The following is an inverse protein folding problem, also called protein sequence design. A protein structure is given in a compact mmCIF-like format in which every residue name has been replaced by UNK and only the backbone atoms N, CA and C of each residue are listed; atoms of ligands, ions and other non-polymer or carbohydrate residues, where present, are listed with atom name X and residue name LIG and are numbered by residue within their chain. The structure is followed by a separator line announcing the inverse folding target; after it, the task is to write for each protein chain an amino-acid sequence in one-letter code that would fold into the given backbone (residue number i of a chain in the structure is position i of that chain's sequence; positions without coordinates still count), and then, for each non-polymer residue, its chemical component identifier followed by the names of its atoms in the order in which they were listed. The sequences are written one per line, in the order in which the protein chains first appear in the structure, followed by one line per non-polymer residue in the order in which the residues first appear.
data_IF_843483266635
#
_entry.id   IF_843483266635
#
_cell.length_a   1.000
_cell.length_b   1.000
_cell.length_c   1.000
_cell.angle_alpha   90.00
_cell.angle_beta   90.00
_cell.angle_gamma   90.00
#
_symmetry.space_group_name_H-M   'P 1'
#
loop_
_entity.id
_entity.type
_entity.pdbx_description
1 polymer ?
#
# COMPACT_ATOMS: atom_id res chain seq x y z
N UNK A 1 -16.91 3.22 7.47
CA UNK A 1 -15.91 3.60 6.56
C UNK A 1 -14.07 3.35 6.34
N UNK A 2 -13.99 2.15 4.71
CA UNK A 2 -12.87 1.89 5.10
C UNK A 2 -11.46 2.24 5.09
N UNK A 3 -11.41 3.60 6.12
CA UNK A 3 -10.16 4.35 6.30
C UNK A 3 -9.45 4.83 4.90
N UNK A 4 -10.22 4.67 3.98
CA UNK A 4 -9.88 5.15 2.26
C UNK A 4 -9.82 7.24 2.49
N UNK A 5 -9.11 7.24 1.32
CA UNK A 5 -9.15 8.36 0.90
C UNK A 5 -10.45 8.43 0.12
N UNK A 6 -11.38 9.34 0.17
CA UNK A 6 -12.51 9.16 -0.25
C UNK A 6 -12.83 11.03 -1.40
N UNK A 7 -12.32 12.10 -0.54
CA UNK A 7 -11.93 13.26 -1.13
C UNK A 7 -10.97 13.95 -0.62
N UNK A 8 -10.52 14.76 -1.35
CA UNK A 8 -9.36 15.91 -1.29
C UNK A 8 -9.74 17.18 -1.49
N UNK A 9 -9.88 18.06 -0.41
CA UNK A 9 -9.87 19.28 -0.64
C UNK A 9 -9.16 19.86 -0.63
N UNK A 10 -8.31 20.97 -1.25
CA UNK A 10 -7.20 21.84 -1.49
C UNK A 10 -7.60 23.33 -1.02
N UNK A 11 -7.39 24.04 0.06
CA UNK A 11 -7.39 25.73 -0.49
C UNK A 11 -6.06 25.65 -0.01
N UNK A 12 -5.34 26.95 -1.59
CA UNK A 12 -3.53 26.85 -1.63
C UNK A 12 -3.79 28.37 -2.13
N UNK A 13 -2.56 29.37 -1.73
CA UNK A 13 -2.31 30.59 -2.47
C UNK A 13 -1.32 30.24 -3.62
N UNK A 14 -0.40 28.99 -3.36
CA UNK A 14 0.58 28.88 -4.17
C UNK A 14 0.45 27.39 -4.69
N UNK A 15 1.09 27.48 -6.35
CA UNK A 15 1.08 26.26 -7.07
C UNK A 15 1.44 25.06 -6.31
N UNK A 16 0.34 24.24 -6.10
CA UNK A 16 0.62 22.63 -5.77
C UNK A 16 0.66 21.65 -7.13
N UNK A 17 1.23 20.72 -6.66
CA UNK A 17 1.30 19.19 -7.27
C UNK A 17 0.16 18.77 -7.50
N UNK A 18 -1.07 19.02 -8.62
CA UNK A 18 -1.96 18.43 -8.55
C UNK A 18 -2.50 16.86 -8.63
N UNK A 19 -1.20 16.34 -10.25
CA UNK A 19 -1.16 15.54 -10.23
C UNK A 19 -0.81 14.60 -9.33
N UNK A 20 -0.27 14.76 -8.39
CA UNK A 20 0.63 13.90 -7.42
C UNK A 20 -0.73 13.42 -6.29
N UNK A 21 -1.81 14.51 -6.38
CA UNK A 21 -2.62 14.54 -5.23
C UNK A 21 -3.41 13.67 -5.76
N UNK A 22 -3.89 13.84 -7.12
CA UNK A 22 -4.61 12.40 -7.58
C UNK A 22 -4.62 11.00 -7.21
N UNK A 23 -3.23 10.83 -6.95
CA UNK A 23 -3.05 9.54 -7.23
C UNK A 23 -2.96 9.12 -5.56
N UNK A 24 -3.36 10.40 -4.65
CA UNK A 24 -3.57 9.60 -2.94
C UNK A 24 -5.06 9.09 -3.29
N UNK A 25 -6.30 9.73 -3.97
CA UNK A 25 -7.44 9.20 -4.10
C UNK A 25 -7.73 7.65 -3.86
N UNK A 26 -8.16 6.76 -3.27
CA UNK A 26 -8.75 5.22 -2.98
C UNK A 26 -7.61 4.52 -2.52
N UNK A 27 -6.58 5.25 -2.19
CA UNK A 27 -5.76 4.61 -0.93
C UNK A 27 -6.34 4.63 0.04
N UNK A 28 -5.67 3.77 0.63
CA UNK A 28 -5.32 3.26 2.15
C UNK A 28 -4.67 3.87 3.34
N UNK A 29 -5.27 4.72 3.98
CA UNK A 29 -4.40 5.42 5.57
C UNK A 29 -2.92 4.70 5.84
N UNK A 30 -3.08 3.20 5.49
CA UNK A 30 -1.63 2.70 6.15
C UNK A 30 -0.82 2.85 5.42
N UNK A 31 -1.40 2.66 3.31
CA UNK A 31 0.17 3.06 2.44
C UNK A 31 0.59 4.37 2.58
N UNK A 32 -0.19 5.66 3.27
CA UNK A 32 0.20 7.00 3.30
C UNK A 32 0.80 6.89 4.55
N UNK A 33 1.41 6.05 5.11
CA UNK A 33 2.43 5.66 6.15
C UNK A 33 1.37 6.16 7.45
N UNK A 34 0.93 5.29 7.77
CA UNK A 34 -0.73 5.40 8.78
C UNK A 34 -1.16 7.10 8.63
N UNK A 35 -1.49 7.97 7.94
CA UNK A 35 -2.00 9.47 8.12
C UNK A 35 -2.76 9.55 9.38
N UNK A 36 -4.22 8.47 9.10
CA UNK A 36 -4.71 9.09 10.36
C UNK A 36 -4.30 9.08 11.51
N UNK A 37 -3.41 7.84 12.18
CA UNK A 37 -3.07 7.73 13.18
C UNK A 37 -2.23 9.03 13.53
N UNK A 38 -1.08 9.18 12.57
CA UNK A 38 -0.09 10.14 12.67
C UNK A 38 -0.76 12.04 12.88
N UNK A 39 -2.18 11.96 11.89
CA UNK A 39 -2.29 13.32 12.26
C UNK A 39 -3.13 13.02 13.27
N UNK A 40 -4.37 12.21 14.15
CA UNK A 40 -4.57 12.00 15.35
C UNK A 40 -3.84 12.54 16.58
N UNK A 41 -2.28 12.35 16.24
CA UNK A 41 -1.65 11.70 17.10
C UNK A 41 -0.68 13.46 17.11
N UNK A 42 -1.20 14.34 16.35
CA UNK A 42 -0.61 15.40 15.94
C UNK A 42 0.89 15.82 15.69
N UNK A 43 1.45 14.62 14.84
CA UNK A 43 2.44 14.45 13.94
C UNK A 43 2.70 14.76 12.89
N UNK A 44 1.31 15.23 12.57
CA UNK A 44 1.55 15.80 10.87
C UNK A 44 0.31 17.46 11.04
N UNK A 45 1.64 18.17 11.08
CA UNK A 45 1.32 19.58 11.41
C UNK A 45 0.77 20.29 10.04
N UNK A 46 1.60 19.97 8.87
CA UNK A 46 0.74 20.31 7.61
C UNK A 46 1.08 19.08 6.47
N UNK A 47 -0.11 19.14 6.11
CA UNK A 47 -0.42 17.87 4.83
C UNK A 47 0.88 18.38 3.84
N UNK A 48 0.94 19.74 3.25
CA UNK A 48 1.58 19.96 2.09
C UNK A 48 2.59 19.81 2.41
N UNK A 49 3.86 19.77 3.42
CA UNK A 49 5.08 19.42 3.67
C UNK A 49 5.13 17.69 3.71
N UNK A 50 3.95 17.35 4.42
CA UNK A 50 4.24 15.49 4.50
C UNK A 50 3.97 15.13 3.34
N UNK A 51 2.99 15.39 2.16
CA UNK A 51 3.09 14.46 0.66
C UNK A 51 4.25 15.24 0.34
N UNK A 52 4.84 16.42 0.57
CA UNK A 52 6.34 16.58 -0.19
C UNK A 52 7.83 15.42 0.47
N UNK A 53 7.31 14.86 1.64
CA UNK A 53 8.21 13.86 1.98
C UNK A 53 9.06 12.60 0.72
N UNK A 54 10.33 12.50 1.33
CA UNK A 54 11.21 11.56 0.41
C UNK A 54 10.26 10.18 0.06
N UNK A 55 9.73 9.61 0.90
CA UNK A 55 8.68 8.40 1.22
C UNK A 55 7.46 8.26 -0.18
N UNK A 56 6.82 9.62 -0.12
CA UNK A 56 6.18 9.79 -0.81
C UNK A 56 5.88 9.36 -2.36
N UNK A 57 7.24 9.93 -2.91
CA UNK A 57 7.32 9.96 -4.30
C UNK A 57 7.39 8.39 -5.02
N UNK A 58 7.51 7.23 -4.24
CA UNK A 58 7.20 6.01 -4.54
C UNK A 58 5.60 6.05 -5.18
N UNK A 59 4.69 6.44 -4.30
CA UNK A 59 3.55 6.61 -4.74
C UNK A 59 3.27 7.30 -5.82
N UNK A 60 3.90 8.65 -5.92
CA UNK A 60 3.37 9.71 -7.34
C UNK A 60 3.78 9.12 -8.57
N UNK A 61 4.73 8.16 -8.29
CA UNK A 61 5.55 7.80 -9.70
C UNK A 61 4.57 6.89 -10.43
N UNK A 62 4.38 7.24 -11.68
CA UNK A 62 3.80 6.58 -12.87
C UNK A 62 3.13 5.14 -13.08
N UNK A 63 4.46 4.58 -12.91
CA UNK A 63 5.09 3.03 -12.74
C UNK A 63 4.19 2.77 -11.32
N UNK A 64 3.85 3.55 -9.85
CA UNK A 64 3.52 2.91 -9.10
C UNK A 64 2.16 2.55 -9.43
N UNK A 65 1.40 2.65 -10.60
CA UNK A 65 -0.06 1.85 -10.54
C UNK A 65 0.02 0.40 -11.57
N UNK A 66 1.14 0.25 -12.05
CA UNK A 66 1.26 -1.02 -12.46
C UNK A 66 1.99 -2.23 -11.43
N UNK A 67 2.91 -1.61 -10.41
CA UNK A 67 2.98 -2.41 -9.22
C UNK A 67 2.17 -2.69 -8.00
N UNK A 68 0.58 -1.95 -8.41
CA UNK A 68 -0.54 -2.20 -7.66
C UNK A 68 -1.52 -3.16 -8.01
N UNK A 69 -1.24 -3.30 -9.62
CA UNK A 69 -1.71 -4.40 -10.62
C UNK A 69 -1.17 -5.49 -10.36
N UNK A 70 0.17 -5.64 -10.73
CA UNK A 70 1.07 -6.91 -10.67
C UNK A 70 0.82 -7.47 -8.71
N UNK A 71 0.86 -6.76 -8.05
CA UNK A 71 0.76 -7.14 -6.48
C UNK A 71 -0.50 -7.95 -6.78
N UNK A 72 -1.69 -6.99 -6.84
CA UNK A 72 -2.97 -7.98 -6.33
C UNK A 72 -3.33 -9.30 -7.35
N UNK A 73 -2.54 -8.80 -8.50
CA UNK A 73 -2.23 -10.36 -9.70
C UNK A 73 -1.80 -11.46 -8.65
N UNK A 74 -0.92 -11.20 -8.07
CA UNK A 74 0.01 -12.32 -7.20
C UNK A 74 -0.73 -12.63 -6.33
N UNK A 75 -1.92 -11.67 -5.29
CA UNK A 75 -2.54 -12.30 -4.31
C UNK A 75 -4.12 -12.72 -5.22
N UNK A 76 -4.23 -12.51 -5.88
CA UNK A 76 -5.19 -13.33 -6.48
C UNK A 76 -4.51 -14.94 -7.09
N UNK A 77 -3.21 -14.97 -7.57
CA UNK A 77 -3.13 -16.24 -8.49
C UNK A 77 -2.80 -17.35 -6.90
N UNK A 78 -3.17 -18.44 -8.00
CA UNK A 78 -3.38 -19.80 -7.13
C UNK A 78 -2.03 -20.51 -7.56
N UNK A 79 -0.85 -19.70 -6.11
CA UNK A 79 0.35 -20.86 -6.17
C UNK A 79 0.79 -21.71 -5.49
N UNK A 80 -0.26 -21.90 -4.51
CA UNK A 80 -0.43 -23.27 -3.86
C UNK A 80 -1.54 -23.96 -4.05
N UNK A 81 -1.53 -24.92 -4.19
CA UNK A 81 -2.71 -25.81 -5.30
C UNK A 81 -3.06 -25.99 -3.76
N UNK A 82 -2.81 -26.24 -2.62
CA UNK A 82 -3.59 -27.07 -1.60
C UNK A 82 -4.17 -25.63 -0.80
N UNK A 83 -3.86 -24.41 -0.80
CA UNK A 83 -4.63 -23.07 -0.26
C UNK A 83 -5.61 -22.25 -1.07
N UNK A 84 -6.31 -21.58 -0.47
CA UNK A 84 -7.69 -20.66 -1.19
C UNK A 84 -6.38 -19.52 -1.34
N UNK A 85 -6.29 -18.41 -2.68
CA UNK A 85 -5.59 -17.40 -2.89
C UNK A 85 -6.00 -16.48 -1.59
N UNK A 86 -5.14 -15.47 -1.28
CA UNK A 86 -5.88 -14.23 -0.52
C UNK A 86 -6.86 -13.61 -1.06
N UNK A 87 -6.98 -12.94 -1.80
CA UNK A 87 -8.19 -12.48 -2.56
C UNK A 87 -9.33 -13.71 -2.19
N UNK A 88 -9.58 -14.58 -2.35
CA UNK A 88 -10.79 -15.68 -2.13
C UNK A 88 -11.03 -15.90 -0.71
N UNK A 89 -9.96 -16.04 0.33
CA UNK A 89 -10.00 -15.99 2.09
C UNK A 89 -10.52 -14.30 2.26
N UNK A 90 -10.27 -13.20 1.41
CA UNK A 90 -10.96 -12.17 2.15
C UNK A 90 -12.52 -12.18 1.71
N UNK A 91 -12.62 -12.65 0.26
CA UNK A 91 -13.91 -12.68 0.13
C UNK A 91 -14.96 -13.42 1.19
N UNK A 92 -14.48 -14.83 1.31
CA UNK A 92 -15.20 -15.70 2.14
C UNK A 92 -15.07 -15.16 4.12
N UNK A 93 -14.33 -14.38 3.92
CA UNK A 93 -14.65 -13.65 5.46
C UNK A 93 -15.35 -12.33 5.63
N UNK A 94 -15.57 -11.65 4.43
CA UNK A 94 -16.90 -10.89 4.45
C UNK A 94 -18.23 -10.98 4.10
N UNK A 95 -18.38 -12.55 3.55
CA UNK A 95 -19.72 -12.88 3.04
C UNK A 95 -19.60 -13.63 4.87
N UNK A 96 -19.73 -13.76 5.91
CA UNK A 96 -19.63 -14.34 7.04
C UNK A 96 -19.53 -15.92 6.87
N UNK A 97 -18.87 -16.61 5.82
CA UNK A 97 -19.16 -18.31 6.09
C UNK A 97 -18.37 -18.84 6.61
N UNK A 98 -17.07 -18.14 7.52
CA UNK A 98 -16.13 -18.49 8.03
C UNK A 98 -16.38 -17.63 9.35
N UNK A 99 -16.37 -18.48 10.03
CA UNK A 99 -16.52 -17.74 11.86
C UNK A 99 -15.21 -18.20 12.55
N UNK A 100 -13.94 -17.00 12.22
CA UNK A 100 -13.19 -17.33 12.63
C UNK A 100 -12.57 -17.33 14.00
N UNK A 101 -11.84 -18.69 14.96
CA UNK A 101 -11.36 -18.29 16.02
C UNK A 101 -10.62 -17.41 16.51
N UNK A 102 -10.27 -16.45 15.59
CA UNK A 102 -9.37 -15.38 15.50
C UNK A 102 -9.82 -13.99 14.71
N UNK A 103 -9.20 -12.93 14.99
CA UNK A 103 -9.73 -11.72 14.55
C UNK A 103 -9.27 -11.79 12.72
N UNK A 104 -10.63 -11.88 11.89
CA UNK A 104 -10.26 -12.21 10.18
C UNK A 104 -9.07 -11.88 9.98
N UNK A 105 -9.04 -10.72 10.37
CA UNK A 105 -7.41 -9.69 9.69
C UNK A 105 -5.95 -10.13 10.58
N UNK A 106 -6.06 -10.79 11.66
CA UNK A 106 -4.78 -11.81 12.09
C UNK A 106 -4.99 -12.93 11.31
N UNK A 107 -6.07 -13.14 10.61
CA UNK A 107 -5.96 -14.65 10.29
C UNK A 107 -5.40 -14.83 8.95
N UNK A 108 -5.86 -13.56 7.87
CA UNK A 108 -4.97 -13.19 6.79
C UNK A 108 -3.45 -12.93 6.73
N UNK A 109 -3.05 -12.24 7.66
CA UNK A 109 -2.10 -11.57 7.82
C UNK A 109 -1.13 -12.87 7.69
N UNK A 110 -1.32 -13.83 9.02
CA UNK A 110 -0.87 -14.32 9.31
C UNK A 110 -0.29 -16.02 7.82
N UNK A 111 -1.36 -16.00 7.20
CA UNK A 111 -1.18 -16.85 5.84
C UNK A 111 -0.90 -15.89 4.81
N UNK A 112 -0.75 -14.69 4.76
CA UNK A 112 0.24 -14.12 3.81
C UNK A 112 1.56 -13.57 4.24
N UNK A 113 1.92 -14.28 5.84
CA UNK A 113 3.09 -14.25 6.03
C UNK A 113 4.01 -15.64 6.13
N UNK A 114 3.39 -16.44 5.79
CA UNK A 114 3.69 -17.79 5.70
C UNK A 114 3.74 -18.51 4.39
N UNK A 115 3.00 -17.71 3.81
CA UNK A 115 2.82 -17.97 2.14
C UNK A 115 4.00 -17.60 1.26
N UNK A 116 3.89 -18.22 0.17
CA UNK A 116 5.09 -17.69 -1.01
C UNK A 116 4.38 -16.19 -1.00
N UNK A 117 3.57 -15.91 -1.09
CA UNK A 117 2.90 -14.39 -1.49
C UNK A 117 3.88 -13.39 -0.58
N UNK A 118 4.42 -13.70 0.26
CA UNK A 118 5.39 -12.41 1.09
C UNK A 118 6.63 -12.16 -0.08
N UNK A 119 6.95 -13.50 -0.21
CA UNK A 119 8.28 -13.03 -1.00
C UNK A 119 8.17 -13.02 -2.36
N UNK A 120 7.04 -13.00 -2.91
CA UNK A 120 6.83 -12.41 -4.61
C UNK A 120 6.47 -11.23 -4.04
N UNK A 121 5.68 -10.93 -3.54
CA UNK A 121 5.16 -9.30 -3.24
C UNK A 121 6.52 -8.90 -2.78
N UNK A 122 7.13 -9.02 -1.86
CA UNK A 122 8.41 -8.27 -1.67
C UNK A 122 8.97 -8.18 -2.60
N UNK A 123 9.71 -9.25 -3.51
CA UNK A 123 10.60 -9.28 -4.52
C UNK A 123 9.91 -8.05 -5.70
N UNK A 124 8.66 -8.72 -5.87
CA UNK A 124 8.52 -7.17 -6.96
C UNK A 124 8.58 -5.94 -6.36
N UNK A 125 8.10 -5.53 -5.21
CA UNK A 125 8.19 -4.12 -4.63
C UNK A 125 9.68 -3.25 -4.86
N UNK A 126 10.86 -4.63 -4.35
CA UNK A 126 12.20 -4.83 -4.54
C UNK A 126 12.72 -3.80 -6.12
N UNK A 127 11.73 -4.82 -7.06
CA UNK A 127 11.99 -4.69 -8.22
C UNK A 127 11.36 -3.45 -9.06
N UNK A 128 10.44 -2.73 -8.44
CA UNK A 128 10.00 -1.68 -8.77
C UNK A 128 11.14 -0.26 -8.35
N UNK A 129 11.17 -0.68 -7.09
CA UNK A 129 12.24 -0.04 -6.78
C UNK A 129 13.38 0.32 -7.20
N UNK A 130 14.36 -0.67 -7.43
CA UNK A 130 15.37 -1.09 -8.27
C UNK A 130 15.51 -0.25 -9.89
N UNK A 131 14.49 -0.46 -10.24
CA UNK A 131 14.29 -0.22 -11.47
C UNK A 131 14.18 1.11 -11.80
N UNK A 132 13.81 1.61 -10.67
CA UNK A 132 13.27 3.50 -10.54
C UNK A 132 14.17 3.50 -9.66
N UNK A 133 15.56 3.78 -9.43
CA UNK A 133 16.62 4.10 -8.74
C UNK A 133 17.15 5.44 -8.74
N UNK A 134 16.98 5.66 -9.92
CA UNK A 134 17.65 7.29 -10.34
C UNK A 134 15.98 7.84 -10.42
N UNK A 135 15.29 8.01 -9.74
CA UNK A 135 14.31 8.70 -9.06
C UNK A 135 13.63 8.80 -7.99
N UNK A 136 14.09 7.44 -7.47
CA UNK A 136 13.82 6.83 -6.01
C UNK A 136 15.32 6.89 -5.06
N UNK A 137 15.89 7.67 -5.00
CA UNK A 137 17.30 7.31 -4.19
C UNK A 137 17.45 7.58 -3.09
N UNK A 138 16.27 8.13 -2.36
CA UNK A 138 16.02 7.86 -0.91
C UNK A 138 15.84 6.35 -0.39
N UNK A 139 15.02 5.90 -1.23
CA UNK A 139 14.98 4.07 -0.70
C UNK A 139 15.83 3.35 -0.60
N UNK A 140 16.02 2.55 0.55
CA UNK A 140 17.21 1.74 0.58
C UNK A 140 16.90 1.00 0.05
N UNK A 141 17.88 -0.21 -0.57
CA UNK A 141 17.77 -1.11 -1.12
C UNK A 141 19.08 -2.58 -0.76
N UNK A 142 18.82 -3.89 -0.96
CA UNK A 142 20.11 -4.91 -0.34
C UNK A 142 21.16 -4.77 -1.46
N UNK A 143 22.27 -4.14 -0.51
CA UNK A 143 23.33 -4.11 -1.15
C UNK A 143 24.05 -2.54 -1.12
N UNK A 144 23.16 -1.75 -0.06
CA UNK A 144 23.56 -0.15 0.17
C UNK A 144 24.43 -0.32 1.30
N UNK A 145 23.40 -1.52 2.05
CA UNK A 145 23.78 -1.42 3.80
C UNK A 145 24.17 -2.22 3.96
#
# INVERSE_FOLDING_TARGET
KYQMVETITCLSKEPFPTSNYICLFGQHEQLLNNLRARYNENLITDLYSYFTEPWCLAIFHDRFIDLRKELRQILASKEEEALLSIEELAHQIEDEEINPTEKPRQNLKRVFEDSIYKTLVERRTLDYLRYNRHLLPMYAWPGII
#
